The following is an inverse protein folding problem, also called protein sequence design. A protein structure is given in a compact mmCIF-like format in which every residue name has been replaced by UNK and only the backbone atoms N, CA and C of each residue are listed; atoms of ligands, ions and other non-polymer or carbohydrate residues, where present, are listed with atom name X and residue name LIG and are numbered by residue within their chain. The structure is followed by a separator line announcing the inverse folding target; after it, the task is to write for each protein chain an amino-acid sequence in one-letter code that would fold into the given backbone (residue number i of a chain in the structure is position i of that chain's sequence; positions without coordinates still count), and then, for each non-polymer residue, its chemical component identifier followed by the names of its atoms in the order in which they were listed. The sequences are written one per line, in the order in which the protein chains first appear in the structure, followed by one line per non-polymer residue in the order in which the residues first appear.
data_IF_160359458699
#
_entry.id   IF_160359458699
#
_cell.length_a   1.000
_cell.length_b   1.000
_cell.length_c   1.000
_cell.angle_alpha   90.00
_cell.angle_beta   90.00
_cell.angle_gamma   90.00
#
_symmetry.space_group_name_H-M   'P 1'
#
loop_
_entity.id
_entity.type
_entity.pdbx_description
1 polymer ?
#
# COMPACT_ATOMS: atom_id res chain seq x y z
N UNK A 1 0.21 42.49 35.19
CA UNK A 1 0.88 41.08 35.10
C UNK A 1 2.13 41.26 34.59
N UNK A 2 2.68 40.31 35.25
CA UNK A 2 4.26 40.57 35.16
C UNK A 2 4.53 38.54 33.84
N UNK A 3 4.63 39.45 32.43
CA UNK A 3 4.65 38.31 31.36
C UNK A 3 5.98 37.88 30.94
N UNK A 4 6.58 37.29 31.06
CA UNK A 4 8.06 37.17 31.05
C UNK A 4 8.37 36.19 29.86
N UNK A 5 6.94 35.27 29.55
CA UNK A 5 7.26 34.30 28.30
C UNK A 5 6.27 34.93 27.86
N UNK A 6 6.74 34.63 26.72
CA UNK A 6 5.88 35.63 25.10
C UNK A 6 5.84 34.96 24.03
N UNK A 7 5.09 34.16 23.50
CA UNK A 7 5.31 33.00 22.34
C UNK A 7 5.21 33.98 21.26
N UNK A 8 4.62 35.03 21.12
CA UNK A 8 3.85 35.99 20.30
C UNK A 8 5.64 36.77 19.33
N UNK A 9 6.75 36.36 20.41
CA UNK A 9 7.82 37.07 20.14
C UNK A 9 8.42 36.48 18.59
N UNK A 10 7.98 35.53 18.66
CA UNK A 10 8.64 34.28 16.94
C UNK A 10 7.90 34.29 16.01
N UNK A 11 6.37 34.59 15.94
CA UNK A 11 5.02 34.84 15.35
C UNK A 11 5.45 36.04 14.36
N UNK A 12 6.03 36.92 15.16
CA UNK A 12 6.19 38.47 14.88
C UNK A 12 6.08 38.98 13.23
N UNK A 13 6.96 38.23 12.71
CA UNK A 13 7.58 38.34 11.17
C UNK A 13 7.47 36.78 10.59
N UNK A 14 7.13 37.09 8.86
CA UNK A 14 7.78 35.81 8.14
C UNK A 14 8.37 34.77 8.57
N UNK A 15 10.21 35.75 8.56
CA UNK A 15 11.09 35.44 8.88
C UNK A 15 11.41 34.44 10.09
N UNK A 16 10.19 34.96 11.21
CA UNK A 16 11.26 34.59 12.30
C UNK A 16 10.09 33.33 12.69
N UNK A 17 8.58 32.87 12.13
CA UNK A 17 8.46 32.16 11.63
C UNK A 17 8.53 31.26 10.68
N UNK A 18 8.94 31.21 9.52
CA UNK A 18 10.28 30.24 8.85
C UNK A 18 11.07 29.76 9.85
N UNK A 19 12.25 30.85 9.97
CA UNK A 19 13.33 30.30 11.12
C UNK A 19 12.39 29.01 12.13
N UNK A 20 11.27 28.96 13.05
CA UNK A 20 11.00 28.39 13.97
C UNK A 20 9.99 26.89 13.38
N UNK A 21 9.95 26.76 12.34
CA UNK A 21 8.97 26.04 11.45
C UNK A 21 9.74 24.89 11.87
N UNK A 22 8.81 23.94 12.28
CA UNK A 22 9.32 22.44 12.94
C UNK A 22 8.72 21.48 11.57
N UNK A 23 7.98 21.75 10.84
CA UNK A 23 7.55 20.68 9.66
C UNK A 23 7.76 21.46 8.21
N UNK A 24 8.53 20.77 7.22
CA UNK A 24 8.70 21.47 6.03
C UNK A 24 7.81 20.32 5.05
N UNK A 25 7.96 20.33 3.86
CA UNK A 25 7.34 19.38 3.15
C UNK A 25 7.76 19.56 1.27
N UNK A 26 8.66 18.96 1.19
CA UNK A 26 9.39 18.19 -0.19
C UNK A 26 8.99 17.27 -1.24
N UNK A 27 9.15 17.07 -2.14
CA UNK A 27 8.85 16.41 -3.78
C UNK A 27 9.32 14.81 -2.69
N UNK A 28 10.48 14.67 -1.81
CA UNK A 28 10.69 13.80 -1.29
C UNK A 28 10.11 12.92 -0.02
N UNK A 29 9.27 13.37 0.71
CA UNK A 29 8.02 13.11 1.51
C UNK A 29 6.93 12.05 0.87
N UNK A 30 7.01 12.42 -0.61
CA UNK A 30 5.77 11.47 -0.94
C UNK A 30 6.71 10.29 -1.88
N UNK A 31 4.95 8.88 -1.50
CA UNK A 31 5.81 8.27 -2.54
C UNK A 31 4.27 8.32 -3.33
N UNK A 32 4.83 7.41 -4.47
CA UNK A 32 4.27 8.13 -6.02
C UNK A 32 3.74 6.63 -6.14
N UNK A 33 2.00 6.84 -6.35
CA UNK A 33 1.60 5.72 -6.49
C UNK A 33 1.33 5.13 -8.00
N UNK A 34 1.83 4.05 -8.81
CA UNK A 34 1.94 3.42 -10.28
C UNK A 34 0.76 3.00 -10.47
N UNK A 35 0.18 2.16 -11.16
CA UNK A 35 -0.66 1.06 -11.44
C UNK A 35 -0.16 0.71 -12.67
N UNK A 36 0.18 -0.34 -12.60
CA UNK A 36 1.23 -1.41 -13.58
C UNK A 36 0.63 -2.64 -14.34
N UNK A 37 0.56 -2.56 -15.61
CA UNK A 37 -0.70 -4.04 -16.43
C UNK A 37 0.75 -4.73 -17.76
N UNK A 38 0.09 -5.42 -18.01
CA UNK A 38 0.58 -6.37 -19.20
C UNK A 38 0.34 -5.92 -20.58
N UNK A 39 -0.28 -4.78 -20.57
CA UNK A 39 -0.94 -4.31 -22.12
C UNK A 39 -0.15 -3.83 -22.77
N UNK A 40 -0.06 -2.92 -23.96
CA UNK A 40 0.72 -3.21 -25.12
C UNK A 40 1.00 -1.49 -24.79
N UNK A 41 -0.50 -0.52 -24.43
CA UNK A 41 -0.67 0.73 -24.39
C UNK A 41 -0.41 1.10 -22.90
N UNK A 42 -0.29 2.42 -22.32
CA UNK A 42 -0.64 3.52 -21.40
C UNK A 42 -2.09 3.38 -21.60
N UNK A 43 -2.89 3.28 -20.24
CA UNK A 43 -4.60 3.11 -20.32
C UNK A 43 -4.61 4.04 -18.96
N UNK A 44 -5.98 4.89 -19.34
CA UNK A 44 -5.72 6.45 -18.30
C UNK A 44 -6.79 5.14 -17.90
N UNK A 45 -7.32 5.84 -16.24
CA UNK A 45 -8.07 5.20 -15.23
C UNK A 45 -9.55 6.35 -15.17
N UNK A 46 -9.79 5.80 -15.94
CA UNK A 46 -11.68 6.86 -15.92
C UNK A 46 -11.96 7.31 -14.48
N UNK A 47 -11.42 6.84 -13.32
CA UNK A 47 -12.57 7.01 -12.17
C UNK A 47 -10.97 8.14 -11.46
N UNK A 48 -9.89 8.05 -11.58
CA UNK A 48 -8.76 8.92 -11.63
C UNK A 48 -8.27 9.64 -13.07
N UNK A 49 -9.10 10.88 -12.76
CA UNK A 49 -8.13 11.96 -13.98
C UNK A 49 -7.14 12.26 -13.74
N UNK A 50 -6.34 11.80 -14.91
CA UNK A 50 -4.80 11.99 -15.18
C UNK A 50 -3.80 11.18 -14.51
N UNK A 51 -4.41 9.90 -14.16
CA UNK A 51 -3.69 8.78 -13.41
C UNK A 51 -3.76 7.76 -14.42
N UNK A 52 -2.79 6.70 -14.88
CA UNK A 52 -2.39 5.92 -16.38
C UNK A 52 -2.21 4.57 -15.40
N UNK A 53 -2.36 3.68 -15.86
CA UNK A 53 -2.02 2.07 -15.80
C UNK A 53 -0.81 2.14 -17.00
N UNK A 54 0.57 1.60 -16.16
CA UNK A 54 1.73 1.68 -16.84
C UNK A 54 1.63 0.40 -17.57
N UNK A 55 2.13 -0.12 -18.71
CA UNK A 55 2.54 -0.98 -19.41
C UNK A 55 4.16 -1.11 -18.86
N UNK A 56 5.09 -2.17 -18.75
CA UNK A 56 6.58 -2.17 -18.24
C UNK A 56 7.35 -1.13 -19.29
N UNK A 57 7.00 -1.28 -20.70
CA UNK A 57 7.87 -0.38 -21.60
C UNK A 57 7.73 1.48 -21.24
N UNK A 58 6.85 1.87 -20.71
CA UNK A 58 6.23 3.20 -20.45
C UNK A 58 6.92 3.49 -18.89
N UNK A 59 6.84 2.20 -18.26
CA UNK A 59 6.90 2.60 -16.76
C UNK A 59 8.07 3.11 -16.07
N UNK A 60 9.22 2.94 -16.79
CA UNK A 60 10.63 3.61 -16.13
C UNK A 60 10.49 5.06 -16.85
N UNK A 61 9.98 5.47 -17.88
CA UNK A 61 10.22 6.87 -18.20
C UNK A 61 8.98 7.74 -17.05
N UNK A 62 8.12 7.48 -17.06
CA UNK A 62 7.22 8.06 -15.79
C UNK A 62 8.00 7.60 -14.03
N UNK A 63 8.59 6.85 -13.72
CA UNK A 63 9.61 7.08 -12.89
C UNK A 63 10.96 7.93 -13.10
N UNK A 64 11.48 7.86 -14.03
CA UNK A 64 12.20 9.00 -14.25
C UNK A 64 11.84 10.05 -14.26
N UNK A 65 10.77 10.52 -14.69
CA UNK A 65 10.18 11.98 -14.46
C UNK A 65 9.63 12.34 -13.00
N UNK A 66 9.47 11.15 -12.18
CA UNK A 66 9.07 11.21 -10.80
C UNK A 66 10.79 11.33 -10.13
N UNK A 67 11.58 11.21 -10.65
CA UNK A 67 12.90 11.32 -10.04
C UNK A 67 13.17 12.50 -10.28
N UNK A 68 13.39 12.99 -11.57
CA UNK A 68 13.61 14.58 -11.77
C UNK A 68 12.45 15.59 -11.08
N UNK A 69 11.51 15.24 -10.31
CA UNK A 69 10.78 15.90 -9.75
C UNK A 69 10.74 15.89 -8.23
N UNK A 70 12.16 15.42 -7.92
CA UNK A 70 12.78 15.04 -6.51
C UNK A 70 11.51 13.99 -5.84
N UNK A 71 10.81 13.29 -6.39
CA UNK A 71 10.45 11.92 -5.71
C UNK A 71 11.15 11.13 -5.61
N UNK A 72 11.18 10.45 -4.32
CA UNK A 72 12.31 9.12 -3.82
C UNK A 72 11.54 7.87 -3.58
N UNK A 73 10.63 7.75 -3.81
CA UNK A 73 9.68 6.38 -4.16
C UNK A 73 8.29 6.27 -4.32
N UNK A 74 8.53 5.11 -5.18
CA UNK A 74 6.99 4.76 -5.99
C UNK A 74 6.42 3.54 -5.23
N UNK A 75 5.35 3.35 -5.42
CA UNK A 75 4.49 2.06 -4.84
C UNK A 75 3.74 1.76 -6.00
N UNK A 76 4.29 -0.20 -6.09
CA UNK A 76 3.78 -0.27 -7.93
C UNK A 76 2.11 -0.86 -6.51
N UNK A 77 1.20 -0.91 -7.48
CA UNK A 77 -0.14 -1.54 -7.95
C UNK A 77 0.19 -2.44 -9.04
N UNK A 78 -0.28 -3.66 -9.32
CA UNK A 78 -0.68 -4.60 -10.40
C UNK A 78 -2.39 -4.37 -10.88
N UNK A 79 -2.67 -3.80 -12.18
CA UNK A 79 -3.80 -4.48 -12.78
C UNK A 79 -3.64 -6.25 -13.29
N UNK A 80 -3.60 -7.05 -12.36
CA UNK A 80 -3.52 -8.13 -13.29
C UNK A 80 -4.40 -8.88 -14.24
N UNK A 81 -4.16 -9.64 -15.45
CA UNK A 81 -4.91 -10.36 -16.82
C UNK A 81 -5.96 -11.00 -16.05
N UNK A 82 -7.27 -10.96 -16.21
CA UNK A 82 -8.47 -11.80 -15.69
C UNK A 82 -7.71 -13.27 -15.71
N UNK A 83 -6.90 -13.62 -16.31
CA UNK A 83 -7.21 -15.60 -16.81
C UNK A 83 -5.68 -16.05 -15.62
N UNK A 84 -5.33 -15.00 -15.12
CA UNK A 84 -3.96 -15.33 -14.06
C UNK A 84 -4.79 -15.30 -12.99
N UNK A 85 -6.03 -14.64 -12.51
CA UNK A 85 -6.51 -14.60 -11.64
C UNK A 85 -7.34 -16.24 -11.01
N UNK A 86 -7.13 -16.85 -9.72
CA UNK A 86 -6.76 -17.76 -9.03
C UNK A 86 -7.92 -17.47 -7.83
N UNK A 87 -8.75 -17.93 -7.83
CA UNK A 87 -9.14 -18.39 -6.21
C UNK A 87 -8.57 -18.30 -4.79
N UNK A 88 -7.29 -18.79 -5.47
CA UNK A 88 -6.18 -18.77 -3.83
C UNK A 88 -5.32 -17.25 -4.36
N UNK A 89 -5.34 -16.61 -5.58
CA UNK A 89 -4.61 -15.62 -5.71
C UNK A 89 -3.19 -16.42 -6.17
N UNK A 90 -2.69 -16.74 -6.44
CA UNK A 90 -1.62 -18.03 -6.70
C UNK A 90 -0.79 -17.14 -7.51
N UNK A 91 -1.01 -16.29 -8.25
CA UNK A 91 0.16 -15.23 -9.49
C UNK A 91 0.75 -14.15 -8.47
N UNK A 92 -0.02 -14.38 -6.99
CA UNK A 92 0.99 -13.04 -6.24
C UNK A 92 2.18 -13.39 -5.96
N UNK A 93 2.87 -14.43 -5.88
CA UNK A 93 3.93 -15.12 -5.55
C UNK A 93 4.94 -15.52 -6.95
N UNK A 94 4.74 -15.45 -8.30
CA UNK A 94 5.11 -15.89 -8.93
C UNK A 94 6.36 -15.14 -9.35
N UNK A 95 7.29 -15.77 -9.42
CA UNK A 95 8.79 -14.73 -9.48
C UNK A 95 8.74 -14.13 -10.82
N UNK A 96 8.15 -14.76 -12.12
CA UNK A 96 8.41 -14.07 -12.81
C UNK A 96 7.32 -12.99 -13.52
N UNK A 97 6.49 -13.20 -12.41
CA UNK A 97 4.52 -12.00 -12.43
C UNK A 97 5.26 -10.96 -12.97
N UNK A 98 3.98 -9.81 -13.19
CA UNK A 98 4.05 -8.63 -13.39
C UNK A 98 4.86 -7.59 -12.39
N UNK A 99 4.69 -7.96 -11.52
CA UNK A 99 5.24 -6.91 -10.15
C UNK A 99 6.74 -7.51 -10.22
N UNK A 100 7.59 -8.61 -9.68
CA UNK A 100 8.56 -8.74 -9.74
C UNK A 100 9.42 -8.42 -11.25
N UNK A 101 8.83 -8.62 -12.18
CA UNK A 101 9.56 -7.78 -13.50
C UNK A 101 9.89 -6.40 -13.30
N UNK A 102 8.59 -5.85 -13.42
CA UNK A 102 8.73 -4.22 -12.81
C UNK A 102 9.65 -3.83 -11.97
N UNK A 103 9.90 -4.57 -10.51
CA UNK A 103 10.92 -4.05 -9.55
C UNK A 103 12.40 -4.28 -10.31
N UNK A 104 13.07 -5.22 -10.87
CA UNK A 104 14.01 -5.63 -11.33
C UNK A 104 14.57 -4.95 -12.56
N UNK A 105 13.37 -4.33 -13.50
CA UNK A 105 13.48 -3.19 -14.70
C UNK A 105 13.99 -1.89 -14.11
N UNK A 106 13.04 -1.48 -12.78
CA UNK A 106 13.20 -0.52 -12.34
C UNK A 106 14.52 -0.22 -11.72
N UNK A 107 14.76 -1.26 -10.80
CA UNK A 107 16.47 -1.08 -10.02
C UNK A 107 17.48 -1.11 -10.95
N UNK A 108 17.13 -1.92 -12.01
CA UNK A 108 18.50 -1.77 -13.17
C UNK A 108 19.07 -0.39 -13.96
N UNK A 109 17.63 0.07 -14.06
CA UNK A 109 17.38 1.48 -14.56
C UNK A 109 17.23 2.86 -13.85
N UNK A 110 17.18 2.46 -12.83
CA UNK A 110 17.23 3.67 -11.39
C UNK A 110 17.19 3.37 -10.07
N UNK A 111 18.41 2.45 -9.55
CA UNK A 111 18.78 1.79 -8.38
C UNK A 111 18.74 2.44 -7.04
N UNK A 112 18.84 3.96 -7.06
CA UNK A 112 18.42 5.04 -6.12
C UNK A 112 16.82 4.66 -6.00
N UNK A 113 16.30 4.80 -6.78
CA UNK A 113 14.90 4.33 -6.43
C UNK A 113 14.33 3.63 -5.39
N UNK A 114 13.58 4.08 -4.22
CA UNK A 114 12.78 3.29 -3.53
C UNK A 114 11.72 2.46 -3.95
N UNK A 115 11.39 1.66 -3.75
CA UNK A 115 10.49 0.74 -4.73
C UNK A 115 9.90 -0.09 -3.14
N UNK A 116 8.59 0.41 -3.25
CA UNK A 116 7.05 0.20 -2.41
C UNK A 116 6.55 -1.33 -3.43
N UNK A 117 5.65 -2.36 -2.44
CA UNK A 117 5.39 -2.61 -3.05
C UNK A 117 3.51 -3.26 -2.41
N UNK A 118 2.27 -2.99 -2.85
CA UNK A 118 1.57 -3.97 -2.45
C UNK A 118 1.66 -5.11 -1.64
N UNK A 119 1.01 -5.68 -0.92
CA UNK A 119 0.61 -7.09 -0.60
C UNK A 119 -0.69 -7.06 0.23
N UNK A 120 -1.57 -7.61 -0.57
CA UNK A 120 -2.90 -8.26 -0.93
C UNK A 120 -3.46 -9.34 -2.32
N UNK A 121 -4.06 -9.59 -1.73
CA UNK A 121 -4.79 -10.49 -2.86
C UNK A 121 -6.07 -10.12 -3.73
N UNK A 122 -6.32 -9.15 -3.19
CA UNK A 122 -7.47 -8.76 -4.13
C UNK A 122 -6.61 -8.20 -5.70
N UNK A 123 -5.82 -8.27 -5.71
CA UNK A 123 -5.52 -7.95 -7.49
C UNK A 123 -5.32 -9.29 -8.09
N UNK A 124 -5.53 -10.31 -7.26
CA UNK A 124 -4.54 -11.75 -8.10
C UNK A 124 -5.83 -12.83 -7.82
N UNK A 125 -6.93 -12.24 -6.63
CA UNK A 125 -8.18 -13.06 -6.74
C UNK A 125 -9.13 -12.99 -7.87
N UNK A 126 -10.03 -13.85 -8.39
CA UNK A 126 -11.14 -14.13 -8.98
C UNK A 126 -12.29 -13.37 -8.51
N UNK A 127 -12.28 -13.46 -7.01
CA UNK A 127 -13.61 -13.03 -6.49
C UNK A 127 -13.03 -10.94 -6.06
N UNK A 128 -12.15 -10.58 -6.02
CA UNK A 128 -11.89 -9.33 -5.79
C UNK A 128 -11.57 -9.32 -4.14
N UNK A 129 -11.36 -9.85 -3.57
CA UNK A 129 -10.78 -10.05 -1.70
C UNK A 129 -9.64 -9.76 -1.68
N UNK A 130 -9.19 -9.30 -0.38
CA UNK A 130 -7.84 -9.23 -0.36
C UNK A 130 -7.00 -10.69 0.50
N UNK A 131 -8.35 -11.46 0.90
CA UNK A 131 -7.83 -12.57 1.07
C UNK A 131 -8.80 -13.83 0.67
N UNK A 132 -8.13 -14.91 0.67
CA UNK A 132 -8.42 -16.41 0.51
C UNK A 132 -10.31 -16.36 1.15
N UNK A 133 -11.20 -16.69 0.45
CA UNK A 133 -12.41 -16.53 0.76
C UNK A 133 -12.74 -18.34 1.00
N UNK A 134 -13.38 -18.77 2.02
CA UNK A 134 -14.15 -19.83 2.22
C UNK A 134 -15.14 -20.24 1.25
N UNK A 135 -15.50 -21.69 1.33
CA UNK A 135 -16.58 -22.59 1.30
C UNK A 135 -17.91 -22.13 1.53
N UNK A 136 -17.80 -21.25 2.90
CA UNK A 136 -19.02 -20.41 3.42
C UNK A 136 -19.35 -19.25 3.53
N UNK A 137 -18.36 -18.41 2.02
CA UNK A 137 -18.03 -16.80 2.22
C UNK A 137 -17.68 -16.03 3.04
N UNK A 138 -16.78 -16.79 3.82
CA UNK A 138 -15.73 -15.90 5.24
C UNK A 138 -14.59 -15.44 4.49
N UNK A 139 -13.84 -14.73 4.59
CA UNK A 139 -12.24 -14.54 4.51
C UNK A 139 -11.82 -15.03 5.45
N UNK A 140 -10.64 -16.02 4.78
CA UNK A 140 -9.74 -16.74 6.14
C UNK A 140 -8.31 -15.76 6.34
N UNK A 141 -8.41 -15.91 7.56
CA UNK A 141 -7.20 -14.89 8.58
C UNK A 141 -5.73 -15.59 8.38
N UNK A 142 -5.63 -16.79 8.61
CA UNK A 142 -4.24 -17.45 8.52
C UNK A 142 -4.10 -18.02 8.09
N UNK A 143 -5.14 -18.45 6.75
CA UNK A 143 -4.64 -18.84 5.26
C UNK A 143 -3.62 -18.01 4.70
N UNK A 144 -4.69 -16.90 4.69
CA UNK A 144 -4.53 -15.70 3.89
C UNK A 144 -2.65 -15.49 4.21
N UNK A 145 -2.82 -15.06 5.45
CA UNK A 145 -1.06 -14.65 5.84
C UNK A 145 -0.47 -15.66 4.96
N UNK A 146 -0.53 -16.85 5.39
CA UNK A 146 0.98 -17.30 4.54
C UNK A 146 1.07 -17.17 3.08
N UNK A 147 -0.33 -16.61 2.28
CA UNK A 147 0.43 -16.41 1.05
C UNK A 147 0.53 -14.87 0.93
N UNK A 148 0.71 -14.51 1.70
CA UNK A 148 0.93 -12.84 1.96
C UNK A 148 2.53 -12.43 2.24
N UNK A 149 2.68 -13.83 3.38
CA UNK A 149 4.40 -14.20 3.61
C UNK A 149 5.25 -14.35 2.13
N UNK A 150 4.66 -15.31 1.35
CA UNK A 150 5.23 -15.80 0.02
C UNK A 150 5.25 -14.59 -0.81
N UNK A 151 4.18 -13.57 -1.00
CA UNK A 151 4.23 -12.74 -1.84
C UNK A 151 4.99 -11.73 -1.49
N UNK A 152 5.60 -11.26 -0.30
CA UNK A 152 6.37 -10.33 0.54
C UNK A 152 7.84 -10.81 0.07
N UNK A 153 8.02 -11.87 0.62
CA UNK A 153 9.59 -12.80 0.02
C UNK A 153 9.93 -12.36 -1.12
N UNK A 154 8.96 -12.95 -2.01
CA UNK A 154 8.94 -12.75 -3.50
C UNK A 154 9.26 -11.42 -4.17
N UNK A 155 8.36 -10.54 -3.61
CA UNK A 155 8.69 -9.21 -3.88
C UNK A 155 10.22 -8.47 -3.19
N UNK A 156 10.37 -8.54 -2.11
CA UNK A 156 11.87 -8.59 -1.34
C UNK A 156 12.79 -9.24 -2.62
N UNK A 157 12.91 -10.29 -2.74
CA UNK A 157 13.77 -11.43 -3.91
C UNK A 157 13.97 -10.45 -5.15
N UNK A 158 13.28 -9.88 -5.90
CA UNK A 158 13.00 -9.29 -6.80
C UNK A 158 13.76 -8.05 -6.62
N UNK A 159 14.05 -7.10 -5.13
CA UNK A 159 14.57 -6.09 -5.14
C UNK A 159 13.73 -4.99 -4.40
N UNK A 160 12.53 -5.28 -3.68
CA UNK A 160 11.88 -4.41 -3.33
C UNK A 160 12.69 -4.26 -1.89
N UNK A 161 12.44 -2.53 -1.71
CA UNK A 161 13.20 -1.78 -0.49
C UNK A 161 12.40 -1.94 0.47
N UNK A 162 10.48 -1.67 0.23
CA UNK A 162 9.47 -2.12 1.57
C UNK A 162 8.57 -2.77 0.89
N UNK A 163 7.90 -3.12 1.91
CA UNK A 163 6.58 -3.79 1.54
C UNK A 163 5.66 -3.45 2.05
N UNK A 164 4.58 -3.01 1.86
CA UNK A 164 3.19 -2.42 2.39
C UNK A 164 2.09 -3.41 2.13
N UNK A 165 1.51 -4.42 3.08
CA UNK A 165 0.68 -5.38 3.68
C UNK A 165 -0.88 -4.20 3.86
N UNK A 166 -1.64 -4.25 2.67
CA UNK A 166 -2.88 -3.55 2.44
C UNK A 166 -3.94 -4.45 3.01
N UNK A 167 -3.80 -5.55 3.54
CA UNK A 167 -5.01 -7.06 3.26
C UNK A 167 -5.95 -7.17 4.60
N UNK A 168 -5.71 -6.30 5.82
CA UNK A 168 -5.86 -6.08 6.86
C UNK A 168 -6.36 -7.77 7.93
N UNK A 169 -5.26 -8.55 7.43
CA UNK A 169 -5.29 -9.83 8.08
C UNK A 169 -4.86 -9.39 9.72
N UNK A 170 -5.26 -10.29 10.60
CA UNK A 170 -4.84 -9.97 11.94
C UNK A 170 -3.21 -10.49 12.20
N UNK A 171 -2.45 -10.00 12.90
CA UNK A 171 -0.97 -10.15 13.27
C UNK A 171 -0.45 -10.90 11.86
N UNK A 172 -0.70 -9.57 10.63
CA UNK A 172 -0.07 -10.08 8.97
C UNK A 172 1.74 -9.40 9.24
N UNK A 173 1.61 -8.06 9.66
CA UNK A 173 3.19 -7.23 9.82
C UNK A 173 3.97 -8.19 10.64
N UNK A 174 3.69 -9.20 11.76
CA UNK A 174 4.56 -9.99 12.17
C UNK A 174 4.82 -11.54 11.60
N UNK A 175 4.01 -11.91 10.90
CA UNK A 175 4.57 -12.88 10.37
C UNK A 175 5.05 -12.65 8.98
N UNK A 176 4.91 -11.44 8.41
CA UNK A 176 5.59 -11.07 7.08
C UNK A 176 7.08 -10.27 7.33
N UNK A 177 7.19 -9.92 8.67
CA UNK A 177 8.48 -9.50 9.36
C UNK A 177 9.49 -10.62 9.49
N UNK A 178 8.72 -11.60 10.48
CA UNK A 178 9.87 -13.10 10.06
C UNK A 178 9.89 -13.89 9.18
N UNK A 179 9.24 -13.69 8.20
CA UNK A 179 9.46 -14.53 6.78
C UNK A 179 10.04 -13.49 6.18
N UNK A 180 10.05 -12.54 5.89
CA UNK A 180 11.43 -11.89 5.39
C UNK A 180 12.78 -12.00 6.17
N UNK A 181 12.79 -11.75 7.49
CA UNK A 181 14.11 -12.02 8.29
C UNK A 181 14.41 -13.21 8.37
N UNK A 182 13.69 -14.39 7.77
CA UNK A 182 14.06 -15.74 7.96
C UNK A 182 14.90 -16.33 6.13
N UNK A 183 14.37 -15.16 5.53
CA UNK A 183 15.08 -15.69 4.49
C UNK A 183 16.02 -14.37 3.97
N UNK A 184 16.84 -13.56 5.11
CA UNK A 184 17.69 -12.70 5.02
C UNK A 184 17.59 -11.42 4.23
N UNK A 185 16.09 -10.96 4.73
CA UNK A 185 15.72 -9.33 3.99
C UNK A 185 15.33 -8.72 4.96
N UNK A 186 16.14 -8.39 6.34
CA UNK A 186 16.05 -7.78 7.56
C UNK A 186 16.28 -6.46 6.82
N UNK A 187 16.60 -6.00 5.98
CA UNK A 187 17.24 -4.67 5.42
C UNK A 187 15.84 -4.19 4.58
N UNK A 188 14.58 -4.72 4.58
CA UNK A 188 13.28 -4.68 3.77
C UNK A 188 12.73 -3.87 5.03
N UNK A 189 12.57 -2.60 4.45
CA UNK A 189 10.89 -2.20 5.63
C UNK A 189 9.71 -2.78 5.03
N UNK A 190 8.67 -2.27 6.16
CA UNK A 190 7.47 -2.54 6.59
C UNK A 190 6.70 -1.10 6.55
N UNK A 191 5.91 -0.79 5.36
CA UNK A 191 5.04 0.06 5.91
C UNK A 191 3.52 -0.01 5.76
N UNK A 192 3.17 -0.22 6.66
CA UNK A 192 1.77 -1.51 7.28
C UNK A 192 0.78 -0.13 6.61
N UNK A 193 -0.30 -0.85 6.11
CA UNK A 193 -1.78 0.22 6.31
C UNK A 193 -2.40 -0.51 6.92
N UNK A 194 -2.41 0.24 8.36
CA UNK A 194 -2.90 0.21 9.62
C UNK A 194 -4.20 0.38 9.81
N UNK A 195 -4.58 1.45 9.06
CA UNK A 195 -6.07 1.74 9.53
C UNK A 195 -6.78 2.13 8.52
N UNK A 196 -7.04 0.94 7.11
CA UNK A 196 -7.79 0.88 5.80
C UNK A 196 -9.14 0.91 6.02
N UNK A 197 -9.92 1.93 6.52
CA UNK A 197 -11.54 1.86 5.90
C UNK A 197 -12.37 1.53 4.92
N UNK A 198 -13.22 0.78 5.20
CA UNK A 198 -14.16 0.68 4.01
C UNK A 198 -15.18 1.46 4.23
N UNK A 199 -14.72 2.34 2.52
CA UNK A 199 -15.70 3.55 2.16
C UNK A 199 -15.65 3.92 0.86
N UNK A 200 -16.19 4.07 0.07
CA UNK A 200 -16.54 4.99 -0.87
C UNK A 200 -15.19 5.86 -1.36
N UNK A 201 -14.30 6.13 -1.10
CA UNK A 201 -13.25 6.19 -1.25
C UNK A 201 -12.43 5.29 -2.23
N UNK A 202 -12.40 4.45 -1.55
CA UNK A 202 -11.76 3.03 -2.78
C UNK A 202 -12.53 2.60 -3.90
N UNK A 203 -13.65 3.31 -4.04
CA UNK A 203 -14.50 3.18 -5.80
C UNK A 203 -13.18 3.42 -6.88
N UNK A 204 -12.74 4.43 -6.63
CA UNK A 204 -11.48 4.81 -7.97
C UNK A 204 -10.48 3.77 -7.99
N UNK A 205 -9.72 3.27 -6.91
CA UNK A 205 -8.46 2.38 -6.59
C UNK A 205 -8.90 1.03 -7.07
N UNK A 206 -10.12 0.71 -6.71
CA UNK A 206 -10.63 -0.81 -7.54
C UNK A 206 -11.04 -0.94 -8.54
N UNK A 207 -11.68 0.40 -9.39
CA UNK A 207 -11.34 0.36 -10.67
C UNK A 207 -9.90 0.03 -11.39
N UNK A 208 -9.17 1.10 -10.50
CA UNK A 208 -7.83 1.25 -11.03
C UNK A 208 -6.86 -0.38 -11.18
N UNK A 209 -7.33 -1.29 -10.06
CA UNK A 209 -6.54 -2.34 -10.26
C UNK A 209 -7.81 -3.76 -10.56
N UNK A 210 -9.08 -3.28 -11.26
CA UNK A 210 -9.95 -4.43 -11.43
C UNK A 210 -10.40 -5.51 -10.31
N UNK A 211 -10.34 -4.73 -9.01
CA UNK A 211 -10.22 -5.77 -7.63
C UNK A 211 -11.55 -5.74 -6.92
N UNK A 212 -11.92 -4.76 -7.53
CA UNK A 212 -13.75 -4.99 -7.09
C UNK A 212 -14.69 -5.70 -6.51
N UNK A 213 -14.87 -6.69 -5.25
CA UNK A 213 -15.78 -7.71 -4.72
C UNK A 213 -16.60 -8.07 -6.10
N UNK A 214 -16.78 -9.50 -6.67
CA UNK A 214 -17.23 -10.07 -7.70
C UNK A 214 -17.83 -11.40 -7.66
N UNK A 215 -18.52 -12.05 -7.59
CA UNK A 215 -19.04 -13.62 -7.47
C UNK A 215 -18.13 -14.33 -9.06
N UNK A 216 -17.18 -15.27 -8.72
CA UNK A 216 -16.73 -15.71 -9.93
C UNK A 216 -16.95 -17.59 -9.95
N UNK A 217 -17.99 -17.46 -9.16
CA UNK A 217 -18.39 -18.69 -9.65
C UNK A 217 -20.03 -19.72 -8.53
N UNK A 218 -20.49 -20.28 -8.06
CA UNK A 218 -21.71 -21.00 -7.36
C UNK A 218 -21.16 -20.44 -5.93
N UNK A 219 -19.69 -20.16 -5.52
CA UNK A 219 -19.01 -20.27 -4.31
C UNK A 219 -19.84 -18.59 -3.58
N UNK A 220 -20.76 -18.62 -2.31
CA UNK A 220 -21.07 -17.53 -1.19
C UNK A 220 -19.76 -16.67 -1.39
N UNK A 221 -19.72 -15.79 -1.42
CA UNK A 221 -18.48 -14.37 -1.75
C UNK A 221 -19.22 -13.09 -0.36
N UNK A 222 -18.28 -12.84 0.38
CA UNK A 222 -18.57 -10.98 0.93
C UNK A 222 -19.24 -10.05 -0.17
N UNK A 223 -20.17 -9.28 0.38
CA UNK A 223 -20.48 -8.58 -0.39
C UNK A 223 -19.75 -6.93 -1.19
N UNK A 224 -18.96 -6.89 0.07
CA UNK A 224 -18.21 -5.62 0.32
C UNK A 224 -16.59 -6.40 1.52
N UNK A 225 -15.78 -4.81 1.61
CA UNK A 225 -14.41 -5.63 2.36
C UNK A 225 -14.76 -5.47 3.86
N UNK A 226 -16.49 -4.92 4.24
CA UNK A 226 -16.39 -4.67 5.89
C UNK A 226 -15.98 -5.44 6.79
N UNK A 227 -15.93 -7.01 6.37
CA UNK A 227 -15.31 -7.70 7.33
C UNK A 227 -14.12 -7.67 7.82
N UNK A 228 -13.38 -7.07 6.78
CA UNK A 228 -11.83 -7.03 7.59
C UNK A 228 -11.75 -5.02 7.10
N UNK A 229 -11.95 -4.92 6.40
CA UNK A 229 -11.45 -3.34 6.27
C UNK A 229 -12.40 -2.45 7.54
N UNK A 230 -11.77 -1.59 8.32
CA UNK A 230 -12.55 -0.74 9.39
C UNK A 230 -13.48 -0.21 9.08
N UNK A 231 -14.69 -0.24 9.95
CA UNK A 231 -15.80 0.81 10.24
C UNK A 231 -14.94 2.52 10.12
N UNK A 232 -15.56 2.91 8.92
CA UNK A 232 -15.20 4.47 9.76
C UNK A 232 -15.78 5.53 10.42
N UNK A 233 -16.71 4.50 11.69
CA UNK A 233 -17.15 5.26 12.66
C UNK A 233 -16.26 4.85 13.61
N UNK A 234 -15.05 4.17 13.83
CA UNK A 234 -14.18 3.57 14.78
C UNK A 234 -12.24 4.71 14.72
N UNK A 235 -12.59 5.53 15.13
CA UNK A 235 -11.22 6.26 15.54
C UNK A 235 -10.44 5.62 16.35
N UNK A 236 -10.82 5.13 17.56
CA UNK A 236 -10.42 4.50 17.91
C UNK A 236 -9.59 3.03 17.78
N UNK A 237 -10.42 2.16 17.23
CA UNK A 237 -9.70 0.90 16.46
C UNK A 237 -8.63 1.38 15.88
N UNK A 238 -8.21 2.07 14.95
CA UNK A 238 -6.87 3.01 14.03
C UNK A 238 -5.75 2.98 15.36
N UNK A 239 -5.71 3.18 16.31
CA UNK A 239 -5.63 3.36 17.45
C UNK A 239 -4.28 1.85 18.48
N UNK A 240 -5.18 1.47 17.88
CA UNK A 240 -5.43 -0.04 18.39
C UNK A 240 -4.40 -0.69 17.46
N UNK A 241 -4.95 -0.96 15.88
CA UNK A 241 -4.23 -0.94 14.64
C UNK A 241 -2.95 -0.84 14.76
N UNK A 242 -2.21 0.60 14.65
CA UNK A 242 -1.50 1.20 14.87
C UNK A 242 -0.31 0.44 16.18
N UNK A 243 -0.89 0.41 16.93
CA UNK A 243 0.21 -0.20 18.20
C UNK A 243 0.19 -1.52 17.98
N UNK A 244 -0.65 -2.64 17.19
CA UNK A 244 -0.45 -3.67 17.05
C UNK A 244 0.53 -4.03 16.01
N UNK A 245 0.63 -3.33 14.92
CA UNK A 245 1.44 -3.27 13.46
C UNK A 245 2.90 -2.75 14.23
N UNK A 246 2.90 -1.72 14.37
CA UNK A 246 4.34 -0.98 15.68
C UNK A 246 5.03 -2.35 16.36
N UNK A 247 4.09 -2.75 17.20
CA UNK A 247 4.46 -4.03 18.10
C UNK A 247 5.02 -5.34 16.99
N UNK A 248 4.40 -5.39 16.10
CA UNK A 248 4.72 -6.77 15.22
C UNK A 248 5.98 -6.39 14.13
N UNK A 249 6.38 -4.98 13.98
CA UNK A 249 7.65 -4.93 13.38
C UNK A 249 7.46 -3.82 12.20
N UNK A 250 6.03 -3.12 11.75
CA UNK A 250 6.03 -2.19 10.69
C UNK A 250 7.10 -0.88 11.60
N UNK A 251 7.90 -0.42 10.30
CA UNK A 251 8.79 0.77 10.49
C UNK A 251 7.72 2.03 10.11
N UNK A 252 6.95 2.00 9.57
CA UNK A 252 5.66 2.96 8.96
C UNK A 252 4.75 2.31 9.02
N UNK A 253 3.77 3.28 9.30
CA UNK A 253 1.93 3.02 9.41
C UNK A 253 1.64 4.27 8.32
N UNK A 254 0.63 3.28 7.55
CA UNK A 254 -0.39 4.79 6.78
C UNK A 254 -2.01 4.10 6.97
N UNK A 255 -2.74 5.02 6.82
CA UNK A 255 -4.00 4.86 7.61
C UNK A 255 -4.85 5.70 6.06
N UNK A 256 -5.94 5.33 6.11
CA UNK A 256 -6.83 6.65 5.03
C UNK A 256 -8.06 6.99 5.94
N UNK A 257 -7.95 8.49 5.74
CA UNK A 257 -9.37 9.71 5.90
C UNK A 257 -9.09 9.87 7.72
N UNK A 258 -8.26 9.61 8.02
CA UNK A 258 -7.50 10.04 9.47
C UNK A 258 -7.38 11.72 8.99
N UNK A 259 -8.39 12.66 9.74
CA UNK A 259 -8.33 14.01 9.58
C UNK A 259 -7.24 14.14 11.24
N UNK A 260 -6.73 15.41 10.81
CA UNK A 260 -5.71 16.00 12.06
C UNK A 260 -6.49 16.34 13.18
N UNK A 261 -8.02 16.15 13.32
CA UNK A 261 -7.88 16.37 14.68
C UNK A 261 -7.94 15.33 15.59
N UNK A 262 -8.62 13.69 14.17
CA UNK A 262 -8.01 12.59 15.06
C UNK A 262 -6.84 12.16 15.75
N UNK A 263 -5.72 12.98 15.83
CA UNK A 263 -3.96 12.87 15.66
C UNK A 263 -4.15 13.66 17.12
N UNK A 264 -4.93 14.71 17.28
CA UNK A 264 -4.79 15.70 18.47
C UNK A 264 -5.72 15.20 19.94
N UNK A 265 -6.04 13.80 19.82
CA UNK A 265 -6.99 13.47 21.15
C UNK A 265 -5.85 12.31 21.79
N UNK A 266 -4.58 12.93 22.15
CA UNK A 266 -3.55 12.44 23.03
C UNK A 266 -3.43 13.77 24.22
#
# INVERSE_FOLDING_TARGET
MDITYRPRRLRRSPALRAMVRETGLSPADFIYPLFVHEGADVQPIGAMPGANRWNLENLTGEVKRAWDLGIRCVVLFPKVAEELKTEDGAECFNEDGLIPRAIRQLKQELPEMAIMTDVALDPYSCDGHDGIVSEQGVVLNDETIELLCKQAVMQARAGADLIGPSDMMDGRVGAIREALDDEGFEHVGIISYTAKYSSAYYGPFREALDSAPRAAGSKPIPKNKDTYQMDPANAREAITEAQLDEQEGADTVSYTHLTLPTIYSV
#
